data_IF_078405093138
#
_entry.id   IF_078405093138
#
_cell.length_a   1.000
_cell.length_b   1.000
_cell.length_c   1.000
_cell.angle_alpha   90.00
_cell.angle_beta   90.00
_cell.angle_gamma   90.00
#
_symmetry.space_group_name_H-M   'P 1'
#
loop_
_entity.id
_entity.type
_entity.pdbx_description
1 polymer ?
#
# COMPACT_ATOMS: atom_id res chain seq x y z
N UNK A 1 -21.32 6.21 6.64
CA UNK A 1 -19.60 6.08 6.47
C UNK A 1 -19.38 7.34 6.13
N UNK A 2 -18.95 8.12 5.54
CA UNK A 2 -18.71 9.36 4.86
C UNK A 2 -17.44 8.85 3.80
N UNK A 3 -17.63 8.81 2.32
CA UNK A 3 -16.73 8.93 0.75
C UNK A 3 -15.45 9.67 0.98
N UNK A 4 -16.12 10.61 2.15
CA UNK A 4 -14.71 11.54 2.65
C UNK A 4 -13.55 10.42 3.74
N UNK A 5 -14.37 9.60 4.59
CA UNK A 5 -12.83 9.20 5.20
C UNK A 5 -12.28 8.05 4.57
N UNK A 6 -12.80 7.56 3.52
CA UNK A 6 -12.17 6.14 2.33
C UNK A 6 -10.97 6.93 2.30
N UNK A 7 -11.83 8.17 1.27
CA UNK A 7 -10.56 8.50 0.33
C UNK A 7 -9.21 9.24 1.66
N UNK A 8 -9.45 10.29 2.59
CA UNK A 8 -8.72 10.45 3.26
C UNK A 8 -7.92 9.45 3.97
N UNK A 9 -8.24 7.91 4.12
CA UNK A 9 -7.35 6.97 4.90
C UNK A 9 -6.36 6.78 3.54
N UNK A 10 -6.95 6.24 2.89
CA UNK A 10 -6.59 6.13 1.05
C UNK A 10 -5.43 7.06 1.00
N UNK A 11 -5.56 8.21 0.88
CA UNK A 11 -4.43 9.29 0.39
C UNK A 11 -3.38 8.98 1.50
N UNK A 12 -3.72 9.20 2.88
CA UNK A 12 -3.06 9.36 3.61
C UNK A 12 -2.13 8.00 3.90
N UNK A 13 -2.58 6.84 4.00
CA UNK A 13 -1.59 5.26 4.28
C UNK A 13 -1.07 5.38 2.45
N UNK A 14 -1.46 5.90 1.51
CA UNK A 14 -0.55 5.67 0.29
C UNK A 14 0.73 6.54 0.08
N UNK A 15 0.43 7.89 0.93
CA UNK A 15 2.05 9.02 1.29
C UNK A 15 2.50 8.11 1.74
N UNK A 16 2.25 7.79 2.96
CA UNK A 16 2.97 7.25 4.06
C UNK A 16 4.28 5.59 3.14
N UNK A 17 3.04 4.82 2.65
CA UNK A 17 3.60 4.32 2.19
C UNK A 17 4.61 4.41 0.84
N UNK A 18 4.10 5.19 -0.02
CA UNK A 18 4.95 6.11 -0.73
C UNK A 18 6.33 6.51 -0.63
N UNK A 19 6.10 7.29 0.26
CA UNK A 19 7.58 7.77 0.87
C UNK A 19 7.83 6.47 1.73
N UNK A 20 7.86 5.86 2.45
CA UNK A 20 8.34 4.54 3.16
C UNK A 20 9.49 3.99 1.83
N UNK A 21 8.77 3.59 0.75
CA UNK A 21 9.34 2.71 -0.73
C UNK A 21 10.08 3.90 -1.27
N UNK A 22 10.23 5.14 -1.33
CA UNK A 22 11.06 6.27 -2.09
C UNK A 22 12.58 6.31 -0.90
N UNK A 23 12.16 5.93 0.95
CA UNK A 23 13.27 5.86 1.12
C UNK A 23 14.36 5.14 1.04
N UNK A 24 13.54 3.64 0.80
CA UNK A 24 14.34 2.54 0.85
C UNK A 24 15.02 2.55 -0.21
N UNK A 25 14.56 2.88 -1.34
CA UNK A 25 15.08 3.38 -2.72
C UNK A 25 15.90 4.07 -2.33
N UNK A 26 16.12 5.51 -2.21
CA UNK A 26 16.88 6.64 -2.13
C UNK A 26 18.47 5.52 -0.95
N UNK A 27 18.07 4.80 -0.20
CA UNK A 27 19.04 4.63 0.72
C UNK A 27 20.12 3.44 -0.36
N UNK A 28 19.40 3.05 -1.39
CA UNK A 28 20.02 1.72 -1.78
C UNK A 28 19.62 0.40 -1.08
N UNK A 29 18.66 0.23 -0.51
CA UNK A 29 18.50 -0.91 0.51
C UNK A 29 17.46 -1.95 -0.39
N UNK A 30 16.66 -1.59 -1.80
CA UNK A 30 15.96 -2.27 -2.81
C UNK A 30 15.90 -1.29 -3.50
N UNK A 31 15.34 -1.64 -4.63
CA UNK A 31 15.12 -0.98 -6.19
C UNK A 31 13.26 -1.38 -5.55
N UNK A 32 12.61 -0.69 -4.71
CA UNK A 32 11.27 -0.47 -4.92
C UNK A 32 10.10 0.72 -5.05
N UNK A 33 10.74 1.02 -6.44
CA UNK A 33 10.02 2.27 -7.27
C UNK A 33 9.07 1.48 -7.95
N UNK A 34 8.14 0.83 -7.35
CA UNK A 34 6.84 0.63 -7.38
C UNK A 34 6.10 1.75 -8.37
N UNK A 35 6.37 2.71 -7.93
CA UNK A 35 5.21 3.89 -8.73
C UNK A 35 5.06 3.64 -10.55
N UNK A 36 7.02 3.72 -10.37
CA UNK A 36 7.37 3.61 -11.89
C UNK A 36 6.88 2.54 -12.51
N UNK A 37 7.49 1.45 -12.02
CA UNK A 37 7.09 0.12 -12.55
C UNK A 37 5.48 -0.27 -12.62
N UNK A 38 4.49 -0.15 -12.29
CA UNK A 38 3.05 0.24 -12.38
C UNK A 38 3.05 0.82 -13.60
N UNK A 39 3.27 2.19 -13.59
CA UNK A 39 3.55 3.08 -14.68
C UNK A 39 4.00 2.49 -16.14
N UNK A 40 4.84 1.85 -16.23
CA UNK A 40 6.09 1.44 -17.25
C UNK A 40 5.47 0.17 -17.75
N UNK A 41 4.26 -0.40 -17.15
CA UNK A 41 3.34 -1.85 -17.72
C UNK A 41 2.52 -0.65 -18.63
N UNK A 42 1.83 0.25 -18.50
CA UNK A 42 0.87 0.97 -18.96
C UNK A 42 1.19 1.79 -20.16
N UNK A 43 2.28 2.78 -20.03
CA UNK A 43 3.29 3.71 -21.20
C UNK A 43 4.52 3.87 -21.13
N UNK A 44 4.86 4.79 -22.01
CA UNK A 44 6.21 4.91 -22.02
C UNK A 44 7.14 5.69 -21.01
N UNK A 45 8.34 5.64 -20.68
CA UNK A 45 9.13 6.32 -19.63
C UNK A 45 9.31 7.24 -19.08
N UNK A 46 8.64 8.62 -20.09
CA UNK A 46 8.39 10.20 -19.84
C UNK A 46 7.03 10.06 -18.99
N UNK A 47 5.99 9.08 -18.92
CA UNK A 47 4.73 9.12 -18.24
C UNK A 47 4.75 8.18 -17.07
N UNK A 48 5.30 7.10 -17.08
CA UNK A 48 5.52 6.11 -16.47
C UNK A 48 5.42 6.06 -14.83
N UNK A 49 5.84 7.66 -14.33
CA UNK A 49 5.87 8.04 -12.79
C UNK A 49 4.72 8.74 -12.71
N UNK A 50 3.50 9.77 -13.49
CA UNK A 50 2.76 10.45 -13.08
C UNK A 50 1.31 9.49 -13.21
N UNK A 51 1.67 8.41 -14.47
CA UNK A 51 0.73 6.98 -14.58
C UNK A 51 0.60 6.16 -13.20
N UNK A 52 1.77 5.80 -12.93
CA UNK A 52 1.95 5.16 -11.71
C UNK A 52 1.60 5.28 -10.40
N UNK A 53 1.29 6.87 -10.35
CA UNK A 53 1.03 7.57 -8.86
C UNK A 53 -0.18 7.45 -9.51
N UNK A 54 -0.99 8.24 -10.36
CA UNK A 54 -2.50 8.07 -10.36
C UNK A 54 -2.84 6.59 -10.10
N UNK A 55 -2.33 5.50 -10.72
CA UNK A 55 -3.13 4.24 -10.22
C UNK A 55 -3.00 4.03 -8.95
N UNK A 56 -1.51 4.06 -8.39
CA UNK A 56 -1.09 4.07 -6.84
C UNK A 56 -2.49 4.29 -6.03
N UNK A 57 -2.70 5.86 -5.95
CA UNK A 57 -3.74 6.42 -4.93
C UNK A 57 -5.13 5.71 -5.56
N UNK A 58 -5.27 5.40 -6.69
CA UNK A 58 -6.52 5.08 -6.65
C UNK A 58 -6.80 3.73 -6.52
N UNK A 59 -5.76 2.95 -6.37
CA UNK A 59 -5.82 1.25 -6.18
C UNK A 59 -6.05 1.50 -4.09
N UNK A 60 -5.12 2.66 -3.81
CA UNK A 60 -5.51 2.65 -2.36
C UNK A 60 -6.38 3.53 -1.91
N UNK A 61 -6.80 4.01 -2.51
CA UNK A 61 -8.28 4.49 -1.52
C UNK A 61 -9.26 3.69 -1.79
N UNK A 62 -9.26 2.50 -2.80
CA UNK A 62 -10.27 1.16 -3.20
C UNK A 62 -9.74 0.25 -1.53
N UNK A 63 -8.11 0.07 -1.50
CA UNK A 63 -8.00 -0.81 -0.66
C UNK A 63 -8.27 -0.14 0.73
N UNK A 64 -8.25 1.18 0.69
CA UNK A 64 -8.34 1.64 2.09
C UNK A 64 -9.85 1.60 2.60
N UNK A 65 -10.81 1.12 1.71
CA UNK A 65 -12.48 1.02 2.08
C UNK A 65 -12.49 -0.92 2.57
N UNK A 66 -11.43 -1.39 1.95
CA UNK A 66 -11.46 -3.03 1.59
C UNK A 66 -10.95 -2.89 3.79
N UNK A 67 -9.82 -2.41 4.15
CA UNK A 67 -9.30 -2.04 5.42
C UNK A 67 -10.18 -1.37 6.60
N UNK A 68 -10.90 -0.93 6.19
CA UNK A 68 -12.41 -0.22 7.07
C UNK A 68 -13.06 -1.08 7.38
N UNK A 69 -13.23 -2.64 6.46
CA UNK A 69 -14.43 -2.89 6.53
C UNK A 69 -14.03 -4.48 7.37
N UNK A 70 -12.55 -5.01 7.32
CA UNK A 70 -11.99 -5.66 8.02
C UNK A 70 -11.70 -5.11 9.24
N UNK A 71 -11.38 -3.64 9.17
CA UNK A 71 -11.04 -3.19 11.02
C UNK A 71 -12.15 -2.79 11.44
N UNK A 72 -13.62 -2.61 11.07
CA UNK A 72 -14.72 -2.59 11.45
C UNK A 72 -15.64 -4.41 12.59
N UNK A 73 -15.43 -5.07 11.12
CA UNK A 73 -15.72 -6.76 11.65
C UNK A 73 -14.87 -6.91 13.31
N UNK A 74 -13.51 -6.16 13.70
CA UNK A 74 -13.16 -6.26 15.13
C UNK A 74 -13.82 -5.21 15.97
N UNK A 75 -14.07 -4.09 15.65
CA UNK A 75 -15.16 -3.26 16.65
C UNK A 75 -14.08 -2.69 17.68
N UNK A 76 -13.52 -2.34 17.31
CA UNK A 76 -12.03 -1.83 18.25
C UNK A 76 -12.77 -0.46 18.79
N UNK A 77 -11.76 -0.78 20.13
CA UNK A 77 -12.66 0.54 21.12
C UNK A 77 -11.36 1.15 21.73
N UNK A 78 -10.43 1.32 21.06
CA UNK A 78 -9.32 2.67 21.24
C UNK A 78 -8.46 2.44 19.97
N UNK A 79 -7.97 3.66 20.04
CA UNK A 79 -6.70 4.00 19.16
C UNK A 79 -6.16 2.74 18.77
N UNK A 80 -5.45 2.39 19.55
CA UNK A 80 -4.03 1.36 19.87
C UNK A 80 -4.81 0.44 18.83
N UNK A 81 -5.91 0.00 19.30
CA UNK A 81 -7.11 -1.46 18.40
C UNK A 81 -6.71 -1.56 17.23
N UNK A 82 -7.41 -0.20 16.99
CA UNK A 82 -7.52 0.59 15.55
C UNK A 82 -6.14 0.22 14.63
N UNK A 83 -5.50 1.00 15.25
CA UNK A 83 -4.07 0.77 14.64
C UNK A 83 -3.36 -0.49 14.18
N UNK A 84 -3.24 -1.25 15.73
CA UNK A 84 -3.20 -2.35 15.68
C UNK A 84 -3.49 -3.19 14.42
N UNK A 85 -5.14 -3.48 14.49
CA UNK A 85 -5.62 -4.27 13.26
C UNK A 85 -5.68 -3.77 12.16
N UNK A 86 -5.33 -2.44 12.09
CA UNK A 86 -4.19 -2.05 10.55
C UNK A 86 -3.08 -2.62 9.87
N UNK A 87 -2.19 -2.42 11.29
CA UNK A 87 -1.14 -3.20 11.06
C UNK A 87 -0.78 -4.65 10.65
N UNK A 88 -1.72 -5.04 11.24
CA UNK A 88 -2.26 -6.37 11.05
C UNK A 88 -2.57 -6.85 9.84
N UNK A 89 -3.99 -6.36 9.08
CA UNK A 89 -4.53 -6.61 7.55
C UNK A 89 -2.92 -5.94 6.96
N UNK A 90 -2.09 -5.09 7.26
CA UNK A 90 -1.11 -4.72 6.55
C UNK A 90 -0.08 -5.74 6.49
N UNK A 91 0.10 -6.37 7.39
CA UNK A 91 0.78 -7.59 7.33
C UNK A 91 0.94 -8.77 6.36
N UNK A 92 -0.83 -9.28 6.66
CA UNK A 92 -1.09 -10.07 5.48
C UNK A 92 -1.37 -9.82 4.05
N UNK A 93 -1.92 -8.44 3.86
CA UNK A 93 -1.70 -8.00 2.75
C UNK A 93 -0.41 -8.17 1.85
N UNK A 94 0.49 -7.04 2.52
CA UNK A 94 1.70 -7.50 2.33
C UNK A 94 2.76 -9.10 1.76
N UNK A 95 2.36 -9.63 2.76
CA UNK A 95 2.78 -10.75 2.40
C UNK A 95 2.38 -11.40 1.34
N UNK A 96 1.09 -11.51 1.09
CA UNK A 96 0.21 -12.12 -0.30
C UNK A 96 0.57 -11.10 -1.70
N UNK A 97 1.48 -9.49 -1.04
CA UNK A 97 1.12 -8.57 -2.41
C UNK A 97 2.50 -9.25 -2.84
N UNK A 98 4.01 -9.15 -1.54
CA UNK A 98 5.39 -9.68 -2.02
C UNK A 98 5.41 -10.71 -2.86
N UNK A 99 4.26 -11.97 -2.43
CA UNK A 99 4.50 -13.28 -2.51
C UNK A 99 4.34 -13.28 -4.41
N UNK A 100 2.98 -12.51 -4.39
CA UNK A 100 2.38 -12.54 -5.61
C UNK A 100 3.20 -11.63 -6.65
N UNK A 101 3.94 -9.88 -6.19
CA UNK A 101 4.86 -9.16 -6.97
C UNK A 101 6.08 -9.63 -7.45
N UNK A 102 6.43 -10.64 -6.23
CA UNK A 102 7.77 -11.35 -6.88
C UNK A 102 8.04 -12.46 -8.02
N UNK A 103 6.67 -13.71 -7.73
CA UNK A 103 6.35 -15.08 -8.32
C UNK A 103 6.18 -14.40 -9.78
N UNK A 104 5.06 -13.75 -9.84
CA UNK A 104 4.38 -13.06 -10.93
C UNK A 104 4.20 -11.86 -11.83
N UNK A 105 4.60 -10.76 -10.80
CA UNK A 105 4.48 -9.27 -11.76
C UNK A 105 5.82 -9.09 -12.26
N UNK A 106 6.71 -9.58 -11.08
CA UNK A 106 7.98 -9.09 -11.62
C UNK A 106 8.55 -9.95 -13.09
N UNK A 107 8.24 -11.30 -12.92
CA UNK A 107 9.09 -12.27 -14.05
C UNK A 107 8.15 -12.24 -14.84
N UNK A 108 7.19 -11.35 -15.67
CA UNK A 108 6.33 -10.96 -16.56
C UNK A 108 6.67 -9.14 -16.85
N UNK A 109 7.18 -8.19 -15.89
CA UNK A 109 7.64 -7.34 -16.10
C UNK A 109 8.02 -7.22 -17.51
N UNK A 110 7.36 -5.93 -18.24
CA UNK A 110 8.01 -5.65 -20.20
C UNK A 110 8.95 -5.16 -19.97
N UNK A 111 9.95 -4.75 -18.59
CA UNK A 111 11.19 -4.23 -18.75
C UNK A 111 12.11 -4.79 -18.03
N UNK A 112 13.31 -5.14 -18.46
CA UNK A 112 14.21 -6.08 -17.27
C UNK A 112 14.67 -5.26 -16.13
N UNK A 113 14.54 -4.64 -15.80
CA UNK A 113 14.62 -3.25 -14.52
C UNK A 113 13.92 -4.01 -13.94
N UNK A 114 12.98 -4.02 -13.72
CA UNK A 114 11.87 -4.61 -12.85
C UNK A 114 11.76 -6.13 -12.89
N UNK A 115 11.95 -7.26 -13.83
CA UNK A 115 11.75 -8.45 -13.73
C UNK A 115 12.85 -9.03 -12.46
N UNK A 116 13.96 -8.19 -11.91
CA UNK A 116 14.88 -9.11 -11.05
C UNK A 116 14.40 -8.46 -9.76
N UNK A 117 12.81 -9.03 -9.31
CA UNK A 117 12.75 -8.36 -7.62
C UNK A 117 13.25 -9.79 -7.17
N UNK A 118 13.94 -9.58 -5.81
CA UNK A 118 14.44 -10.12 -5.05
C UNK A 118 14.10 -9.90 -3.64
N UNK A 119 14.19 -10.89 -2.60
CA UNK A 119 13.43 -11.04 -1.01
C UNK A 119 13.78 -9.39 -0.55
N UNK A 120 14.62 -9.04 -1.10
CA UNK A 120 14.76 -7.37 -0.37
C UNK A 120 13.54 -6.28 -1.10
N UNK A 121 13.15 -6.77 -2.21
CA UNK A 121 12.38 -5.95 -2.56
C UNK A 121 10.72 -6.31 -1.99
N UNK A 122 10.36 -7.75 -1.91
CA UNK A 122 9.51 -8.18 -1.40
C UNK A 122 9.27 -7.24 0.38
N UNK A 123 10.59 -7.63 0.38
CA UNK A 123 10.15 -7.34 2.19
C UNK A 123 10.31 -5.97 2.19
N UNK A 124 10.58 -5.32 1.36
CA UNK A 124 10.30 -3.22 1.21
C UNK A 124 9.18 -3.09 0.80
N UNK A 125 8.06 -4.12 -0.29
CA UNK A 125 6.53 -4.18 -0.09
C UNK A 125 6.13 -4.74 0.95
N UNK A 126 6.56 -5.44 1.82
CA UNK A 126 5.67 -5.75 2.45
C UNK A 126 5.83 -4.99 4.07
N UNK A 127 7.04 -4.41 4.02
CA UNK A 127 7.37 -3.37 4.64
C UNK A 127 6.06 -1.92 4.65
N UNK A 128 6.06 -1.05 3.46
CA UNK A 128 5.13 -0.34 2.88
C UNK A 128 3.74 -0.56 2.98
N UNK A 129 3.62 -1.92 2.91
CA UNK A 129 1.63 -2.82 3.20
C UNK A 129 1.91 -2.31 4.68
N UNK A 130 2.54 -2.75 5.65
CA UNK A 130 2.46 -2.64 6.88
C UNK A 130 2.50 -1.23 7.64
N UNK A 131 3.29 -0.21 7.10
CA UNK A 131 2.86 1.41 7.14
C UNK A 131 2.03 2.02 6.81
N UNK A 132 1.20 1.39 5.46
CA UNK A 132 0.05 1.51 5.08
C UNK A 132 -1.23 1.15 5.83
N UNK A 133 -1.03 0.31 6.62
CA UNK A 133 -2.23 -0.24 7.14
C UNK A 133 -2.09 0.39 8.79
N UNK A 134 -1.02 0.50 9.12
CA UNK A 134 -0.83 1.49 10.27
C UNK A 134 -1.11 3.17 10.44
N UNK A 135 -1.00 3.37 9.08
CA UNK A 135 -1.78 4.73 8.87
C UNK A 135 -3.10 5.20 8.89
N UNK A 136 -3.53 3.61 7.55
CA UNK A 136 -5.30 3.57 7.46
C UNK A 136 -5.74 3.17 9.02
N UNK A 137 -5.39 2.43 9.79
CA UNK A 137 -5.75 1.83 11.35
C UNK A 137 -5.77 2.95 12.11
N UNK A 138 -4.27 3.75 12.38
CA UNK A 138 -4.57 5.22 12.59
C UNK A 138 -5.42 6.10 12.63
N UNK A 139 -5.69 6.24 11.25
CA UNK A 139 -6.77 7.94 10.67
C UNK A 139 -8.18 7.04 11.62
N UNK A 140 -8.01 5.74 11.33
CA UNK A 140 -9.64 5.63 11.34
C UNK A 140 -9.83 5.62 12.54
N UNK A 141 -8.87 5.10 13.85
CA UNK A 141 -8.80 5.51 15.28
C UNK A 141 -9.40 7.02 15.74
N UNK A 142 -8.58 7.55 15.54
CA UNK A 142 -8.50 9.35 15.38
C UNK A 142 -10.10 9.47 14.68
N UNK A 143 -10.75 9.07 14.46
CA UNK A 143 -12.43 9.69 13.59
C UNK A 143 -13.56 8.85 14.35
N UNK A 144 -12.70 7.50 14.72
CA UNK A 144 -13.57 6.31 15.62
C UNK A 144 -14.24 5.74 14.44
N UNK A 145 -13.99 5.59 12.83
CA UNK A 145 -14.89 5.36 11.77
C UNK A 145 -15.10 3.86 11.93
N UNK A 146 -16.43 3.67 11.70
CA UNK A 146 -16.63 2.08 11.70
C UNK A 146 -17.73 2.48 10.46
N UNK A 147 -17.40 1.35 9.87
CA UNK A 147 -18.81 0.48 8.71
C UNK A 147 -19.69 0.22 9.45
N UNK A 148 -21.06 0.89 9.72
CA UNK A 148 -21.99 0.06 10.38
C UNK A 148 -22.75 -0.81 9.41
N UNK A 149 -23.09 -2.19 8.96
CA UNK A 149 -23.82 -3.30 8.94
C UNK A 149 -25.62 -3.33 9.18
#
# INVERSE_FOLDING_TARGET
MDLFYIVLCGILGTSAMSFAMWFITKEGIANADMIRAIGSVITDDNSAFSTGLIIHYIVGIIVAFVYLLFISLFQPQSLWAYTGIGAMIGLFHGVAFAFLLVVVIAEHHPKESYRNAGLEVALAHLGGHVVYGLVVGLVAGIFAIRIIF
#
